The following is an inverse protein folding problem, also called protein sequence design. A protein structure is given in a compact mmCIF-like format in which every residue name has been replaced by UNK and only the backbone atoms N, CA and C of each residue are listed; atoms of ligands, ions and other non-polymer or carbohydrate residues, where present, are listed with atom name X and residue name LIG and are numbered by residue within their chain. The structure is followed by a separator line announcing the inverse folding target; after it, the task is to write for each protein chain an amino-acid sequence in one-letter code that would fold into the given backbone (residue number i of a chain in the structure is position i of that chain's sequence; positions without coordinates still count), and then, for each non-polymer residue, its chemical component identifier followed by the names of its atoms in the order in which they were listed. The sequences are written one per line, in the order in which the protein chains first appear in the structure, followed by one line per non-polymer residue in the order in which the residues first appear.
data_IF_873522195450
#
_entry.id   IF_873522195450
#
_cell.length_a   1.000
_cell.length_b   1.000
_cell.length_c   1.000
_cell.angle_alpha   90.00
_cell.angle_beta   90.00
_cell.angle_gamma   90.00
#
_symmetry.space_group_name_H-M   'P 1'
#
loop_
_entity.id
_entity.type
_entity.pdbx_description
1 polymer ?
#
# COMPACT_ATOMS: atom_id res chain seq x y z
N UNK A 1 0.62 35.83 -21.45
CA UNK A 1 1.16 35.51 -20.95
C UNK A 1 0.90 34.82 -20.35
N UNK A 2 1.81 33.56 -19.55
CA UNK A 2 1.47 32.72 -18.74
C UNK A 2 0.32 31.62 -19.35
N UNK A 3 0.63 30.08 -19.11
CA UNK A 3 1.67 29.19 -18.57
C UNK A 3 1.99 28.22 -19.18
N UNK A 4 3.15 27.87 -19.67
CA UNK A 4 3.82 26.41 -20.28
C UNK A 4 3.48 25.47 -19.42
N UNK A 5 2.30 24.62 -19.40
CA UNK A 5 1.96 23.05 -19.14
C UNK A 5 3.45 22.33 -19.09
N UNK A 6 4.18 22.12 -17.95
CA UNK A 6 5.25 21.15 -17.82
C UNK A 6 4.59 20.32 -18.34
N UNK A 7 4.97 19.67 -19.13
CA UNK A 7 5.18 18.24 -19.94
C UNK A 7 5.99 17.26 -19.64
N UNK A 8 6.15 17.15 -18.20
CA UNK A 8 7.23 15.93 -17.79
C UNK A 8 6.55 14.53 -18.43
N UNK A 9 7.38 13.99 -19.08
CA UNK A 9 6.99 12.86 -19.63
C UNK A 9 7.14 11.57 -18.83
N UNK A 10 6.38 11.36 -17.65
CA UNK A 10 6.26 9.91 -16.89
C UNK A 10 6.59 8.79 -17.92
N UNK A 11 7.22 7.95 -17.45
CA UNK A 11 7.22 6.50 -18.09
C UNK A 11 6.44 5.75 -16.35
N UNK A 12 5.19 5.64 -16.78
CA UNK A 12 3.98 4.89 -15.85
C UNK A 12 3.85 3.60 -15.92
N UNK A 13 4.59 3.55 -15.13
CA UNK A 13 5.09 1.62 -14.90
C UNK A 13 4.07 1.23 -14.41
N UNK A 14 2.61 1.06 -14.79
CA UNK A 14 1.58 -0.43 -14.15
C UNK A 14 0.67 0.88 -12.92
N UNK A 15 -1.03 0.09 -13.32
CA UNK A 15 -1.55 0.30 -12.06
C UNK A 15 -1.58 -0.36 -10.80
N UNK A 16 -1.03 -0.52 -9.53
CA UNK A 16 -0.96 -1.21 -8.69
C UNK A 16 -0.07 -1.75 -7.89
N UNK A 17 0.18 -1.36 -6.66
CA UNK A 17 1.03 -2.06 -5.82
C UNK A 17 2.39 -2.08 -5.17
N UNK A 18 3.25 -1.65 -6.26
CA UNK A 18 4.80 -1.10 -5.67
C UNK A 18 5.36 -0.78 -6.67
N UNK A 19 5.67 0.52 -7.38
CA UNK A 19 5.91 1.12 -8.09
C UNK A 19 7.18 1.22 -8.35
N UNK A 20 8.58 0.60 -9.03
CA UNK A 20 10.14 0.99 -9.36
C UNK A 20 9.09 2.52 -10.21
N UNK A 21 9.67 3.74 -9.93
CA UNK A 21 9.48 4.95 -10.96
C UNK A 21 11.23 5.12 -11.35
N UNK A 22 11.39 5.20 -12.86
CA UNK A 22 12.59 5.78 -13.36
C UNK A 22 12.21 7.23 -14.22
N UNK A 23 12.69 7.98 -13.40
CA UNK A 23 12.47 9.44 -13.76
C UNK A 23 12.93 9.75 -14.82
N UNK A 24 12.43 10.27 -16.42
CA UNK A 24 12.87 11.08 -17.43
C UNK A 24 13.15 12.31 -17.45
N UNK A 25 14.18 13.27 -17.59
CA UNK A 25 14.51 13.78 -17.97
C UNK A 25 14.49 14.94 -19.53
N UNK A 26 14.08 15.65 -19.18
CA UNK A 26 14.49 16.29 -20.85
C UNK A 26 15.73 17.50 -20.82
N UNK A 27 16.79 17.89 -21.31
CA UNK A 27 17.18 18.85 -21.49
C UNK A 27 16.68 20.48 -21.16
N UNK A 28 16.73 20.59 -20.18
CA UNK A 28 16.26 21.87 -20.10
C UNK A 28 16.56 23.24 -21.01
N UNK A 29 17.76 22.99 -20.98
CA UNK A 29 18.45 23.89 -22.20
C UNK A 29 18.13 24.20 -23.84
N UNK A 30 18.01 22.34 -23.84
CA UNK A 30 17.62 22.31 -25.85
C UNK A 30 16.39 21.88 -25.93
N UNK A 31 15.38 21.60 -24.71
CA UNK A 31 14.25 20.86 -25.36
C UNK A 31 14.08 19.81 -25.81
N UNK A 32 15.63 18.96 -25.87
CA UNK A 32 16.02 18.09 -27.03
C UNK A 32 15.60 16.38 -25.74
N UNK A 33 14.38 15.65 -26.40
CA UNK A 33 14.41 14.55 -25.83
C UNK A 33 15.21 13.34 -25.85
N UNK A 34 15.96 13.32 -24.78
CA UNK A 34 17.13 12.07 -24.71
C UNK A 34 16.25 10.75 -25.62
N UNK A 35 17.60 10.29 -26.37
CA UNK A 35 17.80 8.88 -27.05
C UNK A 35 18.18 8.23 -26.36
N UNK A 36 18.09 6.70 -26.59
CA UNK A 36 18.65 5.51 -26.02
C UNK A 36 19.97 5.51 -26.30
N UNK A 37 20.92 6.15 -26.45
CA UNK A 37 22.67 6.27 -26.46
C UNK A 37 22.70 7.53 -25.28
N UNK A 38 21.86 8.36 -25.37
CA UNK A 38 21.95 9.48 -24.51
C UNK A 38 22.34 8.91 -23.02
N UNK A 39 23.33 10.12 -22.33
CA UNK A 39 23.87 9.53 -20.90
C UNK A 39 23.21 10.25 -20.27
N UNK A 40 22.05 9.70 -19.08
CA UNK A 40 21.02 10.41 -18.06
C UNK A 40 21.58 10.36 -16.65
N UNK A 41 21.26 11.34 -16.08
CA UNK A 41 20.62 10.59 -14.51
C UNK A 41 19.26 10.61 -14.38
N UNK A 42 18.93 9.72 -12.92
CA UNK A 42 17.68 9.40 -12.73
C UNK A 42 17.10 9.45 -11.27
N UNK A 43 16.37 9.41 -10.63
CA UNK A 43 16.31 8.84 -9.56
C UNK A 43 15.13 7.48 -10.07
N UNK A 44 15.88 6.88 -8.64
CA UNK A 44 15.24 5.17 -8.59
C UNK A 44 13.89 5.64 -7.07
N UNK A 45 12.57 5.68 -7.54
CA UNK A 45 11.31 5.78 -6.62
C UNK A 45 10.36 4.76 -6.66
N UNK A 46 10.62 4.50 -5.37
CA UNK A 46 9.34 3.35 -4.64
C UNK A 46 8.27 3.40 -4.67
N UNK A 47 6.85 3.38 -5.39
CA UNK A 47 5.84 3.90 -4.68
C UNK A 47 4.48 2.86 -4.43
N UNK A 48 4.58 2.99 -2.85
CA UNK A 48 3.75 2.14 -2.39
C UNK A 48 2.19 3.03 -2.10
N UNK A 49 0.91 2.52 -2.77
CA UNK A 49 0.06 3.80 -2.79
C UNK A 49 0.24 4.85 -3.15
N UNK A 50 -0.62 5.76 -2.71
CA UNK A 50 -0.12 7.06 -3.10
C UNK A 50 1.45 7.65 -2.71
N UNK A 51 1.74 6.83 -1.91
CA UNK A 51 3.22 7.52 -1.07
C UNK A 51 4.91 7.34 -2.24
N UNK A 52 5.41 7.97 -2.73
CA UNK A 52 6.58 7.83 -3.35
C UNK A 52 7.47 7.63 -2.54
N UNK A 53 8.56 7.20 -2.70
CA UNK A 53 9.71 7.32 -1.79
C UNK A 53 11.08 7.02 -2.85
N UNK A 54 11.88 8.12 -2.50
CA UNK A 54 13.39 8.00 -3.52
C UNK A 54 14.15 7.28 -2.53
N UNK A 55 14.73 5.63 -3.63
CA UNK A 55 15.29 5.05 -2.83
C UNK A 55 16.89 4.93 -3.26
N UNK A 56 17.17 5.68 -3.98
CA UNK A 56 18.80 6.23 -5.34
C UNK A 56 18.54 6.84 -6.40
N UNK A 57 19.64 7.18 -6.33
CA UNK A 57 20.32 8.20 -7.68
C UNK A 57 20.76 7.00 -8.68
N UNK A 58 20.34 7.21 -10.07
CA UNK A 58 20.79 6.15 -11.18
C UNK A 58 21.66 7.33 -11.85
N UNK A 59 22.91 6.44 -12.95
CA UNK A 59 23.46 7.37 -13.82
C UNK A 59 23.89 6.25 -14.84
N UNK A 60 23.36 6.83 -16.44
CA UNK A 60 23.83 5.87 -17.12
C UNK A 60 22.92 5.87 -18.51
N UNK A 61 23.58 4.78 -19.80
CA UNK A 61 22.38 5.00 -20.55
C UNK A 61 20.85 5.45 -21.03
N UNK A 62 20.52 6.07 -21.42
CA UNK A 62 18.42 6.07 -21.09
C UNK A 62 18.17 4.75 -21.85
N UNK A 63 18.92 3.89 -23.04
CA UNK A 63 18.11 2.69 -23.25
C UNK A 63 18.30 1.76 -22.66
N UNK A 64 19.89 1.86 -21.74
CA UNK A 64 19.94 0.78 -20.81
C UNK A 64 18.88 0.85 -19.43
N UNK A 65 18.90 1.76 -18.72
CA UNK A 65 17.95 2.43 -17.61
C UNK A 65 16.30 1.49 -18.11
N UNK A 66 15.99 2.51 -18.86
CA UNK A 66 14.76 1.69 -19.48
C UNK A 66 14.16 0.57 -19.57
N UNK A 67 15.44 -0.45 -20.27
CA UNK A 67 15.70 -1.43 -20.33
C UNK A 67 15.43 -2.87 -18.78
N UNK A 68 15.92 -1.61 -18.15
CA UNK A 68 16.22 -2.19 -16.65
C UNK A 68 15.08 -2.06 -16.06
N UNK A 69 14.27 -0.36 -16.02
CA UNK A 69 13.16 -0.63 -15.21
C UNK A 69 12.18 -1.57 -15.68
N UNK A 70 12.10 -1.82 -16.83
CA UNK A 70 10.75 -2.65 -17.42
C UNK A 70 11.40 -3.89 -17.27
N UNK A 71 12.11 -4.54 -17.03
CA UNK A 71 12.96 -5.81 -16.31
C UNK A 71 12.42 -5.73 -14.64
N UNK A 72 12.51 -4.45 -14.07
CA UNK A 72 12.31 -4.51 -12.80
C UNK A 72 10.89 -4.57 -12.33
N UNK A 73 10.03 -3.66 -13.32
CA UNK A 73 8.61 -3.67 -13.26
C UNK A 73 7.93 -5.44 -13.26
N UNK A 74 8.85 -5.78 -14.65
CA UNK A 74 8.37 -7.09 -14.86
C UNK A 74 8.40 -8.11 -13.88
N UNK A 75 9.52 -8.31 -12.85
CA UNK A 75 9.87 -8.71 -11.80
C UNK A 75 9.02 -8.72 -10.73
N UNK A 76 8.38 -7.32 -10.73
CA UNK A 76 7.79 -6.35 -9.71
C UNK A 76 6.33 -7.08 -9.91
N UNK A 77 5.86 -7.49 -11.28
CA UNK A 77 4.64 -7.83 -12.05
C UNK A 77 4.14 -9.31 -11.53
N UNK A 78 6.10 -9.94 -11.95
CA UNK A 78 5.61 -11.49 -11.14
C UNK A 78 5.87 -11.93 -9.74
N UNK A 79 6.23 -10.78 -8.70
CA UNK A 79 5.86 -10.74 -7.31
C UNK A 79 4.26 -9.81 -7.08
N UNK A 80 3.48 -10.09 -8.52
CA UNK A 80 1.88 -10.43 -8.04
C UNK A 80 1.22 -11.07 -8.06
N UNK A 81 2.03 -12.07 -7.78
CA UNK A 81 1.30 -13.77 -7.03
C UNK A 81 1.94 -13.73 -5.29
N UNK A 82 2.65 -12.92 -5.34
CA UNK A 82 3.37 -12.37 -4.04
C UNK A 82 1.39 -12.14 -2.91
N UNK A 83 0.51 -12.73 -2.51
CA UNK A 83 0.35 -12.83 -1.44
C UNK A 83 0.85 -12.03 -0.09
N UNK A 84 0.52 -11.30 0.79
CA UNK A 84 1.06 -10.96 2.00
C UNK A 84 1.04 -12.25 2.35
N UNK A 85 2.30 -12.34 2.92
CA UNK A 85 3.18 -13.70 3.88
C UNK A 85 2.83 -13.57 5.35
N UNK A 86 0.95 -13.88 5.63
CA UNK A 86 0.72 -13.71 6.70
C UNK A 86 1.27 -14.93 7.67
N UNK A 87 2.03 -15.90 6.94
CA UNK A 87 2.88 -16.88 7.96
C UNK A 87 4.13 -16.53 8.60
N UNK A 88 4.96 -15.27 7.77
CA UNK A 88 5.97 -14.46 8.25
C UNK A 88 6.24 -13.56 8.69
N UNK A 89 4.93 -13.05 8.31
CA UNK A 89 3.96 -11.58 9.13
C UNK A 89 4.31 -12.05 11.11
N UNK A 90 3.14 -13.43 10.92
CA UNK A 90 2.84 -13.73 12.36
C UNK A 90 3.95 -14.21 13.33
N UNK A 91 4.85 -14.98 12.77
CA UNK A 91 6.02 -15.65 13.01
C UNK A 91 7.00 -14.05 13.45
N UNK A 92 7.00 -13.25 12.89
CA UNK A 92 7.86 -11.98 13.41
C UNK A 92 6.93 -11.27 14.46
N UNK A 93 6.02 -10.40 14.33
CA UNK A 93 5.05 -10.37 15.09
C UNK A 93 5.10 -11.21 16.77
N UNK A 94 5.16 -12.60 16.69
CA UNK A 94 5.14 -13.04 17.98
C UNK A 94 6.50 -13.02 18.75
N UNK A 95 7.49 -12.05 18.22
CA UNK A 95 9.00 -12.66 18.57
C UNK A 95 8.69 -11.17 19.19
N UNK A 96 8.30 -10.04 18.66
CA UNK A 96 8.54 -9.09 18.81
C UNK A 96 8.12 -8.29 20.40
N UNK A 97 8.84 -7.33 20.58
CA UNK A 97 8.07 -6.53 21.92
C UNK A 97 6.79 -5.81 21.58
N UNK A 98 6.55 -5.81 23.01
CA UNK A 98 4.61 -5.35 22.00
C UNK A 98 4.06 -4.01 22.14
N UNK A 99 5.30 -2.53 21.94
CA UNK A 99 4.50 -1.53 21.20
C UNK A 99 5.55 -1.83 19.92
N UNK A 100 6.29 -2.23 19.67
CA UNK A 100 7.23 -2.23 17.90
C UNK A 100 5.68 -3.14 17.36
N UNK A 101 5.38 -4.20 18.26
CA UNK A 101 4.23 -5.37 17.32
C UNK A 101 3.03 -4.32 17.00
N UNK A 102 2.97 -3.64 18.20
CA UNK A 102 1.48 -2.70 17.65
C UNK A 102 1.77 -1.66 16.66
N UNK A 103 2.79 -0.94 16.46
CA UNK A 103 3.38 -0.33 15.59
C UNK A 103 3.21 -0.81 14.21
N UNK A 104 3.75 -1.62 14.05
CA UNK A 104 4.09 -2.50 12.62
C UNK A 104 2.55 -3.07 12.51
N UNK A 105 1.91 -3.44 13.07
CA UNK A 105 -0.07 -4.29 12.78
C UNK A 105 -0.42 -2.73 12.36
N UNK A 106 -0.32 -1.75 13.03
CA UNK A 106 -1.04 -0.87 12.66
C UNK A 106 -0.20 -0.02 11.19
N UNK A 107 0.84 0.14 11.26
CA UNK A 107 1.38 0.58 9.74
C UNK A 107 1.33 -0.61 8.81
N UNK A 108 0.92 -2.06 8.43
CA UNK A 108 0.68 -3.00 7.88
C UNK A 108 -1.24 -2.73 7.64
N UNK A 109 -1.80 -2.48 9.16
CA UNK A 109 -3.13 -2.23 8.68
C UNK A 109 -4.07 -1.33 7.70
N UNK A 110 -3.10 -0.13 7.81
CA UNK A 110 -3.14 1.10 7.37
C UNK A 110 -2.72 0.80 5.64
N UNK A 111 -1.47 0.29 5.33
CA UNK A 111 -1.49 -0.15 4.12
C UNK A 111 -2.66 -1.01 3.51
N UNK A 112 -2.68 -1.87 3.41
CA UNK A 112 -3.70 -2.92 3.45
C UNK A 112 -5.54 -2.12 3.33
N UNK A 113 -5.32 -0.99 4.08
CA UNK A 113 -6.88 -0.23 4.04
C UNK A 113 -6.73 0.72 2.67
N UNK A 114 -5.67 1.27 2.64
CA UNK A 114 -5.17 2.15 1.19
C UNK A 114 -5.57 1.45 0.49
N UNK A 115 -4.86 0.41 0.09
CA UNK A 115 -4.70 -0.65 -1.27
C UNK A 115 -6.13 -1.24 -1.29
N UNK A 116 -6.89 -1.63 -0.19
CA UNK A 116 -8.48 -2.15 -0.60
C UNK A 116 -9.14 -0.88 -1.06
N UNK A 117 -8.62 0.56 -0.90
CA UNK A 117 -9.56 1.73 -1.41
C UNK A 117 -10.70 1.67 0.06
N UNK A 118 -10.23 1.24 1.49
CA UNK A 118 -11.09 1.88 2.56
C UNK A 118 -10.83 3.03 2.56
N UNK A 119 -11.73 3.44 3.96
CA UNK A 119 -11.25 4.87 4.33
C UNK A 119 -11.40 4.54 6.05
N UNK A 120 -10.61 5.42 6.73
CA UNK A 120 -10.58 5.39 7.92
C UNK A 120 -11.67 5.94 8.77
N UNK A 121 -12.11 5.05 9.38
CA UNK A 121 -13.60 6.13 10.38
C UNK A 121 -12.81 6.76 11.85
N UNK A 122 -13.01 8.09 11.65
CA UNK A 122 -12.16 8.38 13.13
C UNK A 122 -13.22 8.25 14.27
N UNK A 123 -14.49 8.69 14.44
CA UNK A 123 -15.47 8.71 14.95
C UNK A 123 -15.22 7.28 16.09
N UNK A 124 -15.81 6.21 15.05
CA UNK A 124 -15.63 4.70 15.13
C UNK A 124 -14.60 4.64 15.49
N UNK A 125 -13.23 5.02 15.56
CA UNK A 125 -12.16 4.28 16.00
C UNK A 125 -11.77 4.74 17.19
N UNK A 126 -12.26 5.94 17.18
CA UNK A 126 -11.91 6.48 18.97
C UNK A 126 -13.23 6.09 19.77
N UNK A 127 -14.40 5.55 19.64
CA UNK A 127 -15.29 5.76 20.50
C UNK A 127 -15.02 3.62 20.97
N UNK A 128 -14.79 3.19 19.95
CA UNK A 128 -14.27 2.04 20.13
C UNK A 128 -12.63 1.41 20.75
N UNK A 129 -11.79 2.48 20.46
CA UNK A 129 -10.37 2.67 20.94
C UNK A 129 -9.61 1.80 20.12
N UNK A 130 -9.97 1.53 18.49
CA UNK A 130 -9.57 0.56 17.90
C UNK A 130 -9.80 1.27 16.36
N UNK A 131 -8.63 0.99 15.87
CA UNK A 131 -8.58 1.57 14.17
C UNK A 131 -9.69 0.76 13.60
N UNK A 132 -10.76 1.76 12.72
CA UNK A 132 -11.81 1.29 12.32
C UNK A 132 -11.76 1.73 10.55
N UNK A 133 -11.91 0.82 9.93
CA UNK A 133 -11.61 1.06 8.23
C UNK A 133 -13.42 0.86 7.79
N UNK A 134 -13.63 1.95 7.04
CA UNK A 134 -15.19 1.54 6.05
C UNK A 134 -15.11 1.00 4.84
N UNK A 135 -15.08 0.23 4.12
CA UNK A 135 -15.01 -0.71 2.96
C UNK A 135 -16.73 -0.14 2.22
N UNK A 136 -16.71 0.76 0.90
CA UNK A 136 -17.45 1.31 0.34
C UNK A 136 -18.27 0.01 -0.45
N UNK A 137 -17.68 -0.77 -0.95
CA UNK A 137 -17.90 -1.87 -1.61
C UNK A 137 -18.72 -2.69 -0.80
N UNK A 138 -18.53 -3.47 0.45
CA UNK A 138 -19.00 -4.35 0.62
C UNK A 138 -20.24 -4.11 1.75
N UNK A 139 -20.33 -2.40 2.57
CA UNK A 139 -20.54 -1.60 3.41
C UNK A 139 -19.91 -2.17 4.86
N UNK A 140 -18.94 -3.09 5.01
CA UNK A 140 -18.39 -3.71 6.15
C UNK A 140 -17.53 -2.50 6.16
N UNK A 141 -17.18 -2.51 7.70
CA UNK A 141 -16.58 -1.96 8.81
C UNK A 141 -15.32 -3.11 9.50
N UNK A 142 -13.93 -3.19 9.36
CA UNK A 142 -12.85 -3.81 9.07
C UNK A 142 -12.37 -2.90 10.39
N UNK A 143 -12.28 -3.56 11.77
CA UNK A 143 -11.83 -2.98 12.95
C UNK A 143 -10.36 -3.91 13.29
N UNK A 144 -9.16 -3.28 13.45
CA UNK A 144 -8.15 -3.73 13.90
C UNK A 144 -8.01 -4.18 14.62
N UNK A 145 -7.59 -5.53 15.32
CA UNK A 145 -7.19 -6.21 16.28
C UNK A 145 -5.71 -5.91 16.52
N UNK A 146 -4.95 -5.12 17.27
CA UNK A 146 -3.60 -5.24 17.63
C UNK A 146 -2.82 -6.35 18.35
N UNK A 147 -3.76 -7.39 19.19
CA UNK A 147 -3.52 -8.53 19.27
C UNK A 147 -2.30 -9.77 18.56
N UNK A 148 -3.47 -9.81 17.55
CA UNK A 148 -3.07 -10.93 16.66
C UNK A 148 -2.96 -10.53 15.11
N UNK A 149 -2.85 -9.21 14.55
CA UNK A 149 -2.60 -8.29 13.53
C UNK A 149 -3.49 -9.26 12.55
N UNK A 150 -4.79 -8.93 12.97
CA UNK A 150 -6.09 -9.44 12.24
C UNK A 150 -7.61 -8.05 11.83
N UNK A 151 -8.22 -8.49 11.35
CA UNK A 151 -9.30 -7.84 11.00
C UNK A 151 -10.39 -8.18 11.60
N UNK A 152 -10.96 -7.77 12.46
CA UNK A 152 -13.00 -7.74 12.84
C UNK A 152 -13.54 -7.12 11.78
N UNK A 153 -14.50 -8.06 11.28
CA UNK A 153 -15.02 -7.85 10.00
C UNK A 153 -17.01 -7.30 10.58
N UNK A 154 -17.45 -6.59 10.51
CA UNK A 154 -18.24 -5.95 11.26
C UNK A 154 -19.44 -5.04 9.89
N UNK A 155 -20.80 -5.98 10.59
CA UNK A 155 -21.57 -5.48 9.73
C UNK A 155 -21.86 -3.79 9.48
N UNK A 156 -23.03 -3.35 9.00
CA UNK A 156 -23.41 -1.54 9.27
C UNK A 156 -23.74 -1.19 10.76
N UNK A 157 -24.75 -2.41 11.19
CA UNK A 157 -25.42 -2.30 12.46
C UNK A 157 -24.25 -2.85 13.91
N UNK A 158 -22.79 -3.02 13.14
CA UNK A 158 -21.74 -3.26 14.43
C UNK A 158 -21.83 -4.31 14.95
N UNK A 159 -22.51 -5.07 14.44
CA UNK A 159 -22.55 -6.82 14.51
C UNK A 159 -21.15 -7.67 13.70
N UNK A 160 -20.15 -8.53 14.63
CA UNK A 160 -19.37 -9.01 14.87
C UNK A 160 -19.57 -10.48 13.40
N UNK A 161 -19.26 -10.03 12.35
CA UNK A 161 -18.77 -11.28 11.24
C UNK A 161 -18.39 -12.21 10.84
N UNK A 162 -16.95 -11.71 11.53
CA UNK A 162 -16.40 -13.02 11.72
C UNK A 162 -14.34 -12.35 11.68
N UNK A 163 -13.40 -12.63 11.91
CA UNK A 163 -12.11 -12.24 11.62
C UNK A 163 -11.69 -12.86 10.47
N UNK A 164 -10.60 -11.82 9.66
CA UNK A 164 -10.15 -12.31 8.72
C UNK A 164 -8.44 -11.94 8.83
N UNK A 165 -7.56 -12.33 8.13
CA UNK A 165 -6.50 -11.94 8.24
C UNK A 165 -5.53 -10.92 7.13
N UNK A 166 -4.62 -10.55 7.04
CA UNK A 166 -4.36 -9.40 6.17
C UNK A 166 -4.25 -10.09 4.44
N UNK A 167 -4.39 -10.72 4.26
CA UNK A 167 -4.97 -11.41 3.12
C UNK A 167 -6.45 -11.49 2.59
N UNK A 168 -7.46 -11.08 4.04
CA UNK A 168 -8.64 -11.34 3.83
C UNK A 168 -8.88 -12.71 3.56
N UNK A 169 -8.63 -13.43 4.25
CA UNK A 169 -8.90 -14.81 4.11
C UNK A 169 -9.65 -15.05 5.93
N UNK A 170 -11.07 -15.94 5.71
CA UNK A 170 -11.56 -15.73 7.18
C UNK A 170 -10.83 -17.04 8.03
N UNK A 171 -10.53 -16.36 9.16
CA UNK A 171 -9.94 -17.27 9.87
C UNK A 171 -10.61 -17.43 11.42
N UNK A 172 -11.51 -17.06 11.62
CA UNK A 172 -12.91 -17.06 12.50
C UNK A 172 -14.35 -16.82 12.10
N UNK A 173 -15.23 -17.34 12.24
CA UNK A 173 -16.58 -17.22 12.21
C UNK A 173 -16.94 -16.43 13.04
N UNK A 174 -18.33 -15.82 12.61
CA UNK A 174 -18.81 -14.56 13.40
C UNK A 174 -19.35 -15.27 14.69
N UNK A 175 -19.00 -14.16 15.85
CA UNK A 175 -19.33 -14.80 17.45
C UNK A 175 -20.61 -14.54 17.56
N UNK A 176 -21.47 -14.89 18.32
CA UNK A 176 -22.71 -14.96 18.43
C UNK A 176 -22.99 -13.98 20.28
N UNK A 177 -21.76 -14.15 20.90
CA UNK A 177 -21.61 -13.29 21.93
C UNK A 177 -22.07 -11.74 21.97
N UNK A 178 -21.42 -11.30 20.71
CA UNK A 178 -21.35 -9.43 21.04
C UNK A 178 -20.17 -9.03 21.09
N UNK A 179 -19.18 -9.91 21.59
CA UNK A 179 -18.14 -9.26 22.78
C UNK A 179 -17.30 -8.20 21.03
N UNK A 180 -17.56 -8.95 20.04
CA UNK A 180 -16.79 -8.31 19.12
C UNK A 180 -17.56 -7.13 18.27
N UNK A 181 -18.16 -6.86 18.85
CA UNK A 181 -19.18 -6.08 17.70
C UNK A 181 -18.86 -4.48 18.10
N UNK A 182 -19.16 -3.75 17.07
CA UNK A 182 -18.57 -2.23 17.52
C UNK A 182 -19.93 -1.31 18.03
N UNK A 183 -19.54 -0.58 18.57
CA UNK A 183 -20.44 0.47 19.19
C UNK A 183 -20.79 1.67 17.77
N UNK A 184 -21.79 1.77 17.30
CA UNK A 184 -21.78 2.56 15.89
C UNK A 184 -22.25 4.10 15.99
N UNK A 185 -22.36 4.82 17.20
CA UNK A 185 -23.04 5.69 17.40
C UNK A 185 -22.75 6.61 18.88
#
# INVERSE_FOLDING_TARGET
MGVAEDTCNYIRIGTGKEIGQLIKFEDVTTGRKYGPEDYGWGTLSVVSGDTTRVIGKVVGKIGDLEKKGKALEAAAKNVSNGRFDVVAFDQKIAKMNVNEKIALIKSTSMDIAKHNGWKKEPKLTRINNRDVYFDSKTKNYYALDTQHGRFEVVNSKGKHQGEVDFNLNQTKPADKSGGHDLIMS
#
